data_IF_568741007570
#
_entry.id   IF_568741007570
#
_cell.length_a   1.000
_cell.length_b   1.000
_cell.length_c   1.000
_cell.angle_alpha   90.00
_cell.angle_beta   90.00
_cell.angle_gamma   90.00
#
_symmetry.space_group_name_H-M   'P 1'
#
loop_
_entity.id
_entity.type
_entity.pdbx_description
1 polymer ?
#
# COMPACT_ATOMS: atom_id res chain seq x y z
N UNK A 1 2.21 4.08 10.02
CA UNK A 1 1.36 2.64 9.97
C UNK A 1 1.44 1.53 8.72
N UNK A 2 0.52 1.94 8.06
CA UNK A 2 0.22 1.08 6.53
C UNK A 2 1.93 0.87 6.09
N UNK A 3 2.89 1.44 5.86
CA UNK A 3 3.60 1.43 5.46
C UNK A 3 4.16 0.20 6.11
N UNK A 4 4.93 0.64 6.88
CA UNK A 4 5.05 -0.57 8.47
C UNK A 4 4.58 -2.06 8.06
N UNK A 5 3.22 -1.65 8.07
CA UNK A 5 3.08 -3.33 7.91
C UNK A 5 3.14 -3.53 6.08
N UNK A 6 3.35 -3.14 5.22
CA UNK A 6 3.64 -3.34 3.73
C UNK A 6 4.76 -4.05 3.94
N UNK A 7 5.92 -3.06 4.48
CA UNK A 7 7.13 -3.45 4.32
C UNK A 7 7.76 -4.84 5.32
N UNK A 8 6.79 -4.93 5.79
CA UNK A 8 6.90 -6.13 7.09
C UNK A 8 6.31 -7.62 6.13
N UNK A 9 4.86 -7.19 5.70
CA UNK A 9 4.37 -7.66 4.47
C UNK A 9 5.21 -8.54 3.47
N UNK A 10 5.93 -7.21 2.59
CA UNK A 10 6.66 -7.68 1.62
C UNK A 10 7.91 -8.62 2.07
N UNK A 11 8.94 -8.26 2.80
CA UNK A 11 9.71 -8.71 3.27
C UNK A 11 9.85 -10.09 3.39
N UNK A 12 8.74 -10.49 4.42
CA UNK A 12 7.85 -11.74 4.65
C UNK A 12 7.31 -12.80 3.36
N UNK A 13 6.89 -12.25 2.48
CA UNK A 13 6.41 -12.86 1.52
C UNK A 13 7.28 -13.00 0.62
N UNK A 14 8.75 -12.13 0.09
CA UNK A 14 10.15 -12.20 -0.09
C UNK A 14 11.03 -13.59 0.45
N UNK A 15 10.93 -13.63 1.52
CA UNK A 15 11.92 -14.24 1.82
C UNK A 15 11.28 -15.96 2.03
N UNK A 16 10.43 -16.05 2.04
CA UNK A 16 8.95 -17.34 1.57
C UNK A 16 9.20 -17.83 0.36
N UNK A 17 9.28 -16.77 -0.70
CA UNK A 17 9.64 -16.59 -2.24
C UNK A 17 11.52 -17.54 -2.21
N UNK A 18 12.21 -16.88 -1.71
CA UNK A 18 13.55 -17.58 -2.00
C UNK A 18 13.73 -18.60 -1.29
N UNK A 19 13.22 -18.79 -0.11
CA UNK A 19 13.27 -20.36 -0.02
C UNK A 19 12.24 -21.28 -0.53
N UNK A 20 10.85 -20.60 -1.09
CA UNK A 20 10.72 -21.81 -2.24
C UNK A 20 11.42 -21.82 -2.94
N UNK A 21 12.03 -21.13 -4.16
CA UNK A 21 12.58 -21.05 -5.02
C UNK A 21 13.74 -21.91 -4.44
N UNK A 22 14.79 -22.04 -3.61
CA UNK A 22 16.01 -22.38 -3.14
C UNK A 22 15.93 -23.85 -2.92
N UNK A 23 14.44 -24.21 -2.53
CA UNK A 23 14.09 -25.51 -1.82
C UNK A 23 13.70 -26.78 -3.38
N UNK A 24 13.41 -25.60 -4.20
CA UNK A 24 12.48 -26.30 -5.67
C UNK A 24 13.24 -27.40 -6.42
N UNK A 25 13.31 -27.94 -6.43
CA UNK A 25 13.92 -29.41 -6.61
C UNK A 25 12.43 -30.14 -7.88
N UNK A 26 12.90 -30.18 -9.02
CA UNK A 26 12.01 -30.66 -9.90
C UNK A 26 11.43 -32.31 -10.06
N UNK A 27 12.80 -32.80 -9.00
CA UNK A 27 12.51 -34.48 -8.64
C UNK A 27 11.79 -34.30 -7.21
N UNK A 28 11.63 -33.59 -6.77
CA UNK A 28 11.66 -33.85 -5.10
C UNK A 28 9.62 -33.76 -5.10
N UNK A 29 9.20 -34.59 -4.21
CA UNK A 29 7.74 -34.50 -4.27
C UNK A 29 7.37 -33.34 -3.41
N UNK A 30 8.15 -32.31 -3.08
CA UNK A 30 7.28 -30.93 -2.73
C UNK A 30 7.48 -29.90 -3.90
N UNK A 31 7.90 -29.71 -4.97
CA UNK A 31 8.36 -29.44 -6.48
C UNK A 31 6.89 -28.25 -6.57
N UNK A 32 5.59 -29.05 -6.60
CA UNK A 32 3.96 -28.38 -6.98
C UNK A 32 3.32 -27.27 -5.73
N UNK A 33 3.51 -28.02 -4.71
CA UNK A 33 3.46 -27.01 -3.61
C UNK A 33 3.96 -25.50 -3.54
N UNK A 34 5.62 -26.27 -3.18
CA UNK A 34 6.63 -25.11 -3.55
C UNK A 34 6.47 -23.85 -4.70
N UNK A 35 6.51 -24.56 -5.62
CA UNK A 35 5.84 -23.94 -7.08
C UNK A 35 4.42 -22.87 -6.79
N UNK A 36 3.46 -23.37 -6.04
CA UNK A 36 2.40 -22.81 -5.59
C UNK A 36 2.95 -21.52 -4.84
N UNK A 37 3.30 -22.00 -3.91
CA UNK A 37 3.84 -20.81 -2.55
C UNK A 37 4.38 -20.09 -3.09
N UNK A 38 5.69 -20.03 -3.97
CA UNK A 38 6.68 -19.07 -4.17
C UNK A 38 5.52 -18.07 -5.45
N UNK A 39 5.17 -18.84 -6.40
CA UNK A 39 4.00 -17.79 -7.19
C UNK A 39 3.59 -16.73 -6.39
N UNK A 40 2.83 -17.75 -5.45
CA UNK A 40 1.69 -16.82 -4.47
C UNK A 40 2.38 -15.61 -3.77
N UNK A 41 3.78 -16.34 -3.07
CA UNK A 41 4.30 -15.06 -1.99
C UNK A 41 4.98 -14.23 -3.01
N UNK A 42 5.76 -14.52 -4.06
CA UNK A 42 6.08 -13.22 -4.86
C UNK A 42 4.90 -12.33 -5.89
N UNK A 43 3.61 -12.68 -6.06
CA UNK A 43 2.50 -11.63 -6.26
C UNK A 43 2.13 -11.24 -5.08
N UNK A 44 1.90 -11.11 -4.06
CA UNK A 44 1.89 -10.53 -2.50
C UNK A 44 2.78 -9.59 -2.31
N UNK A 45 4.11 -10.12 -3.01
CA UNK A 45 5.28 -9.03 -2.61
C UNK A 45 5.46 -8.18 -3.31
N UNK A 46 4.56 -8.20 -4.60
CA UNK A 46 4.52 -7.31 -5.79
C UNK A 46 3.41 -6.31 -5.40
N UNK A 47 2.10 -6.21 -4.78
CA UNK A 47 1.16 -6.31 -4.32
C UNK A 47 1.31 -5.17 -2.89
N UNK A 48 2.56 -5.38 -1.84
CA UNK A 48 2.45 -4.81 -0.95
C UNK A 48 3.34 -4.17 -1.37
N UNK A 49 4.51 -4.17 -2.41
CA UNK A 49 5.65 -3.25 -3.03
C UNK A 49 4.55 -2.27 -3.40
N UNK A 50 3.69 -2.14 -3.92
CA UNK A 50 2.91 -1.38 -4.77
C UNK A 50 2.11 -0.64 -3.36
N UNK A 51 1.95 -1.18 -2.66
CA UNK A 51 1.21 -0.29 -1.34
C UNK A 51 2.17 0.90 -0.93
N UNK A 52 3.41 0.54 -0.60
CA UNK A 52 4.34 1.96 -0.11
C UNK A 52 5.21 2.53 -1.49
N UNK A 53 5.07 2.25 -3.14
CA UNK A 53 5.00 3.59 -3.90
C UNK A 53 4.24 4.60 -3.94
N UNK A 54 5.34 6.13 -3.41
CA UNK A 54 4.92 6.83 -3.13
C UNK A 54 3.82 7.66 -4.00
N UNK A 55 2.66 7.87 -4.13
CA UNK A 55 1.48 8.41 -4.72
C UNK A 55 1.64 10.10 -5.14
N UNK A 56 2.40 9.95 -6.52
CA UNK A 56 2.53 11.54 -6.69
C UNK A 56 1.64 12.09 -7.50
N UNK A 57 -0.24 12.79 -6.50
CA UNK A 57 -0.76 13.06 -7.36
C UNK A 57 -0.93 14.52 -7.35
N UNK A 58 -0.07 15.30 -8.33
CA UNK A 58 -0.29 16.22 -8.41
C UNK A 58 -1.49 17.22 -8.80
N UNK A 59 -2.44 16.04 -9.36
CA UNK A 59 -3.71 17.39 -9.86
C UNK A 59 -4.46 17.38 -8.91
N UNK A 60 -4.61 18.76 -7.97
CA UNK A 60 -5.59 19.01 -7.30
C UNK A 60 -6.59 20.14 -8.31
N UNK A 61 -7.65 19.36 -8.89
CA UNK A 61 -8.40 19.95 -9.51
C UNK A 61 -9.48 20.90 -8.75
N UNK A 62 -9.70 20.24 -7.49
CA UNK A 62 -10.41 20.69 -6.64
C UNK A 62 -10.25 21.77 -5.59
N UNK A 63 -11.17 22.36 -4.84
CA UNK A 63 -11.06 24.02 -4.19
C UNK A 63 -9.47 23.67 -3.39
N UNK A 64 -8.86 24.84 -3.53
CA UNK A 64 -7.88 25.39 -2.97
C UNK A 64 -7.71 24.47 -1.13
N UNK A 65 -6.71 24.13 -0.96
CA UNK A 65 -6.81 24.48 0.56
C UNK A 65 -5.54 24.91 0.67
N UNK A 66 -5.21 26.14 1.25
CA UNK A 66 -3.88 26.54 1.81
C UNK A 66 -3.00 26.07 2.68
N UNK A 67 -3.76 24.90 3.55
CA UNK A 67 -3.00 24.52 4.52
C UNK A 67 -2.35 23.32 3.82
N UNK A 68 -2.61 22.74 2.94
CA UNK A 68 -2.26 21.49 1.93
C UNK A 68 -1.04 21.55 1.09
N UNK A 69 0.11 20.96 1.61
CA UNK A 69 0.95 20.99 0.70
C UNK A 69 1.23 21.20 -1.16
N UNK A 70 0.49 19.94 -1.38
CA UNK A 70 -0.09 19.99 -2.78
C UNK A 70 -0.79 20.78 -3.19
N UNK A 71 -1.36 21.97 -2.69
CA UNK A 71 -2.16 23.24 -3.27
C UNK A 71 -1.02 25.03 -3.29
N UNK A 72 -0.65 24.57 -1.86
CA UNK A 72 0.21 25.85 -1.68
C UNK A 72 1.34 25.91 -2.43
N UNK A 73 2.10 25.06 -2.88
CA UNK A 73 3.00 25.01 -3.54
C UNK A 73 3.16 25.65 -5.12
N UNK A 74 1.64 26.06 -5.41
CA UNK A 74 1.29 26.81 -6.70
C UNK A 74 1.40 27.90 -6.84
N UNK A 75 1.86 28.92 -5.22
CA UNK A 75 1.99 30.03 -5.05
C UNK A 75 3.26 30.49 -4.71
N UNK A 76 3.60 31.90 -4.97
CA UNK A 76 5.25 31.91 -4.33
C UNK A 76 4.51 32.37 -2.83
N UNK A 77 5.71 32.23 -2.37
CA UNK A 77 6.03 32.64 -0.84
C UNK A 77 4.76 33.78 -0.41
N UNK A 78 5.01 34.90 -1.05
CA UNK A 78 4.19 36.22 -0.79
C UNK A 78 3.15 35.87 -1.19
N UNK A 79 2.17 35.51 -2.36
CA UNK A 79 1.30 35.02 -2.65
C UNK A 79 0.40 34.37 -1.84
N UNK A 80 1.10 33.73 -1.55
CA UNK A 80 1.01 32.21 -0.21
C UNK A 80 0.09 33.13 1.02
N UNK A 81 1.22 34.27 2.16
CA UNK A 81 1.03 34.66 2.91
C UNK A 81 0.15 36.35 3.20
N UNK A 82 0.22 37.00 1.88
CA UNK A 82 -0.75 37.46 1.58
C UNK A 82 -2.30 36.95 2.10
N UNK A 83 -2.61 35.38 1.21
CA UNK A 83 -3.72 34.46 0.53
C UNK A 83 -4.05 34.28 2.29
N UNK A 84 -2.72 33.47 3.25
CA UNK A 84 -3.53 32.84 4.45
C UNK A 84 -3.58 33.93 5.53
N UNK A 85 -3.31 35.13 5.05
CA UNK A 85 -3.99 36.13 6.50
C UNK A 85 -5.11 36.46 6.18
N UNK A 86 -5.53 36.71 4.85
CA UNK A 86 -6.52 37.18 4.48
C UNK A 86 -7.93 35.89 4.98
N UNK A 87 -7.25 34.70 5.20
CA UNK A 87 -8.39 33.30 5.79
C UNK A 87 -8.17 33.72 7.00
N UNK A 88 -7.08 34.06 8.14
CA UNK A 88 -7.09 34.04 8.73
C UNK A 88 -7.99 35.07 9.64
N UNK A 89 -8.61 36.51 9.19
CA UNK A 89 -8.91 37.32 9.20
C UNK A 89 -10.79 36.81 10.14
N UNK A 90 -10.96 35.78 9.52
CA UNK A 90 -12.64 35.29 9.97
C UNK A 90 -12.09 33.79 10.42
N UNK A 91 -12.70 34.15 11.32
CA UNK A 91 -12.81 32.68 12.83
C UNK A 91 -13.01 31.49 11.47
N UNK A 92 -14.42 31.99 10.93
CA UNK A 92 -14.89 30.39 10.28
C UNK A 92 -14.60 30.07 9.16
N UNK A 93 -13.92 30.73 8.94
CA UNK A 93 -12.67 30.04 7.37
C UNK A 93 -11.64 29.77 7.55
N UNK A 94 -10.59 29.67 8.99
CA UNK A 94 -9.54 29.60 9.54
C UNK A 94 -10.64 28.09 9.77
N UNK A 95 -11.42 27.26 10.54
CA UNK A 95 -12.08 26.43 11.18
C UNK A 95 -12.48 25.61 9.90
N UNK A 96 -12.80 26.14 8.94
CA UNK A 96 -13.44 25.42 7.41
C UNK A 96 -11.59 24.70 6.71
N UNK A 97 -10.89 25.70 6.95
CA UNK A 97 -9.69 25.36 6.04
C UNK A 97 -8.78 24.58 6.75
N UNK A 98 -8.93 23.72 7.94
CA UNK A 98 -8.23 23.17 8.63
C UNK A 98 -9.17 22.09 9.18
N UNK A 99 -10.65 22.45 8.70
CA UNK A 99 -11.30 20.77 8.82
C UNK A 99 -11.14 20.13 7.32
N UNK A 100 -10.81 21.08 6.44
CA UNK A 100 -10.91 20.39 4.60
C UNK A 100 -9.30 19.55 4.95
N UNK A 101 -8.52 20.26 5.67
CA UNK A 101 -7.07 19.80 5.59
C UNK A 101 -7.03 18.34 6.62
N UNK A 102 -7.60 18.23 7.25
CA UNK A 102 -7.65 16.86 8.21
C UNK A 102 -8.02 16.17 7.49
N UNK A 103 -9.40 16.09 6.71
CA UNK A 103 -10.06 15.43 6.12
C UNK A 103 -9.24 15.02 4.79
N UNK A 104 -8.66 15.84 4.06
CA UNK A 104 -8.10 15.52 2.95
C UNK A 104 -6.81 15.14 3.29
N UNK A 105 -6.41 14.92 4.43
CA UNK A 105 -5.14 14.32 4.28
C UNK A 105 -5.68 13.14 5.07
N UNK A 106 -6.63 12.70 5.81
CA UNK A 106 -7.36 11.39 6.20
C UNK A 106 -7.74 10.51 5.06
N UNK A 107 -8.39 10.97 4.00
CA UNK A 107 -9.28 10.35 3.47
C UNK A 107 -8.00 9.92 1.77
N UNK A 108 -6.54 10.84 1.67
CA UNK A 108 -5.45 10.57 1.19
C UNK A 108 -5.07 9.48 1.35
N UNK A 109 -4.42 9.72 3.09
CA UNK A 109 -4.11 8.34 3.59
C UNK A 109 -4.60 6.60 3.54
N UNK A 110 -6.10 6.80 3.70
CA UNK A 110 -6.72 6.14 3.89
C UNK A 110 -7.03 4.51 2.37
N UNK A 111 -7.42 5.55 1.47
CA UNK A 111 -7.87 4.75 0.17
C UNK A 111 -6.91 3.67 -0.17
N UNK A 112 -5.89 4.44 -0.81
CA UNK A 112 -4.95 3.75 -1.68
C UNK A 112 -3.95 2.88 -0.98
N UNK A 113 -3.08 3.18 -0.03
CA UNK A 113 -2.20 2.45 0.90
C UNK A 113 -3.25 1.04 1.41
N UNK A 114 -4.16 1.16 1.91
CA UNK A 114 -4.89 -0.20 2.49
C UNK A 114 -5.36 -0.97 1.47
N UNK A 115 -6.21 -0.46 0.69
CA UNK A 115 -6.41 -1.18 -0.32
C UNK A 115 -5.68 -1.92 -1.22
N UNK A 116 -4.46 -1.72 -1.43
CA UNK A 116 -3.27 -2.38 -2.17
C UNK A 116 -2.90 -3.58 -1.15
N UNK A 117 -2.90 -3.28 0.54
CA UNK A 117 -1.87 -4.12 1.57
C UNK A 117 -3.02 -5.11 1.65
N UNK A 118 -4.70 -4.66 1.67
CA UNK A 118 -5.83 -6.02 1.83
C UNK A 118 -5.80 -6.87 0.73
N UNK A 119 -5.03 -6.35 -0.53
CA UNK A 119 -4.67 -7.54 -1.86
C UNK A 119 -3.87 -8.20 -1.36
N UNK A 120 -2.39 -7.68 -0.97
CA UNK A 120 -0.88 -8.26 -0.77
C UNK A 120 -1.88 -9.68 0.38
N UNK A 121 -2.61 -9.26 1.46
CA UNK A 121 -2.31 -10.64 2.36
C UNK A 121 -3.27 -11.24 1.69
N UNK A 122 -4.89 -10.89 1.05
CA UNK A 122 -5.48 -11.92 0.22
C UNK A 122 -5.02 -12.62 -0.57
N UNK A 123 -4.05 -12.40 -1.06
CA UNK A 123 -3.19 -13.25 -2.03
C UNK A 123 -1.87 -14.06 -1.53
N UNK A 124 -1.58 -13.66 -0.41
CA UNK A 124 -0.96 -14.22 -0.16
C UNK A 124 -1.07 -15.92 1.13
N UNK A 125 -2.60 -14.92 1.89
CA UNK A 125 -3.39 -16.32 2.34
C UNK A 125 -3.74 -17.57 1.68
N UNK A 126 -4.53 -16.89 0.11
CA UNK A 126 -4.84 -17.95 -0.48
C UNK A 126 -3.93 -18.21 -0.98
N UNK A 127 -2.78 -18.17 -1.62
CA UNK A 127 -1.62 -18.87 -1.87
C UNK A 127 -0.92 -19.86 -1.07
N UNK A 128 -1.14 -19.46 0.41
CA UNK A 128 -0.64 -20.37 1.29
C UNK A 128 -1.34 -21.84 1.43
N UNK A 129 -2.94 -21.44 1.82
CA UNK A 129 -3.93 -22.38 1.65
C UNK A 129 -3.40 -23.61 0.48
N UNK A 130 -3.90 -22.95 -0.38
CA UNK A 130 -3.41 -23.58 -1.96
C UNK A 130 -2.57 -24.38 -2.17
N UNK A 131 -1.31 -23.76 -1.41
CA UNK A 131 0.18 -24.77 -1.36
C UNK A 131 0.12 -25.91 0.20
N UNK A 132 -1.05 -25.79 0.77
CA UNK A 132 -1.19 -26.39 1.78
C UNK A 132 -2.08 -27.81 1.03
N UNK A 133 -3.07 -27.37 0.43
CA UNK A 133 -3.72 -28.62 0.04
C UNK A 133 -3.30 -29.35 -1.34
N UNK A 134 -2.56 -28.47 -2.20
CA UNK A 134 -1.49 -29.33 -3.23
C UNK A 134 -0.46 -30.07 -2.19
N UNK A 135 0.15 -29.87 -1.25
CA UNK A 135 0.92 -30.62 -0.23
C UNK A 135 0.24 -32.07 0.14
N UNK A 136 -0.85 -31.47 0.67
CA UNK A 136 -1.73 -32.83 1.13
C UNK A 136 -2.27 -33.86 -0.10
N UNK A 137 -2.41 -33.23 -1.18
CA UNK A 137 -3.59 -34.01 -2.11
C UNK A 137 -2.44 -35.07 -3.05
N UNK A 138 -0.77 -34.25 -2.29
CA UNK A 138 0.41 -34.81 -3.25
C UNK A 138 1.02 -36.09 -1.95
N UNK A 139 0.86 -35.83 -0.58
CA UNK A 139 1.07 -37.14 0.46
C UNK A 139 -0.01 -38.01 0.14
N UNK A 140 -1.12 -37.57 0.05
CA UNK A 140 -2.04 -39.11 -0.04
C UNK A 140 -2.33 -39.63 -1.54
N UNK A 141 -1.72 -39.11 -2.11
CA UNK A 141 -1.26 -39.82 -3.49
C UNK A 141 -0.28 -40.83 -3.82
N UNK A 142 0.91 -40.70 -2.64
CA UNK A 142 2.04 -41.06 -3.17
C UNK A 142 1.61 -42.29 -2.03
#
# INVERSE_FOLDING_TARGET
>A
MADQKASILMAATFAIFTFAVGQSNYESPSFYPLLVLGGFSFAAALLAAIAILPAISSKSTGPVNLLFFGSFKRFTEEQYIDRIIEVLQHDESIYRTMARDIYQNGTVLFKRKYYWLGYAYRVFLVGLTASLLTFLIQVIRH
#
